data_IF_347992076544
#
_entry.id   IF_347992076544
#
_cell.length_a   1.000
_cell.length_b   1.000
_cell.length_c   1.000
_cell.angle_alpha   90.00
_cell.angle_beta   90.00
_cell.angle_gamma   90.00
#
_symmetry.space_group_name_H-M   'P 1'
#
loop_
_entity.id
_entity.type
_entity.pdbx_description
1 polymer ?
#
# COMPACT_ATOMS: atom_id res chain seq x y z
N UNK A 1 15.84 19.94 0.63
CA UNK A 1 16.24 20.34 -0.45
C UNK A 1 15.99 20.17 -2.08
N UNK A 2 14.55 20.77 -2.38
CA UNK A 2 13.78 20.24 -3.95
C UNK A 2 14.05 21.88 -4.33
N UNK A 3 15.30 22.54 -4.67
CA UNK A 3 15.60 23.46 -5.27
C UNK A 3 15.70 23.47 -6.52
N UNK A 4 16.37 22.72 -7.33
CA UNK A 4 17.44 23.14 -8.85
C UNK A 4 16.94 22.05 -9.75
N UNK A 5 15.73 21.66 -9.78
CA UNK A 5 15.27 20.79 -10.68
C UNK A 5 13.89 21.51 -11.60
N UNK A 6 13.48 22.18 -11.25
CA UNK A 6 12.12 22.92 -11.51
C UNK A 6 12.85 24.31 -13.02
N UNK A 7 13.75 24.08 -13.78
CA UNK A 7 14.30 24.66 -14.58
C UNK A 7 13.58 23.79 -15.91
N UNK A 8 12.46 24.33 -16.24
CA UNK A 8 11.98 23.57 -17.79
C UNK A 8 11.61 22.19 -18.19
N UNK A 9 11.59 21.26 -17.08
CA UNK A 9 11.66 19.52 -17.41
C UNK A 9 10.32 19.31 -16.39
N UNK A 10 9.01 19.25 -16.73
CA UNK A 10 7.79 19.35 -16.31
C UNK A 10 8.10 18.09 -15.22
N UNK A 11 7.04 17.82 -13.91
CA UNK A 11 6.88 17.38 -13.06
C UNK A 11 6.90 15.67 -12.80
N UNK A 12 6.65 15.23 -14.66
CA UNK A 12 6.88 14.07 -15.00
C UNK A 12 7.97 13.71 -15.30
N UNK A 13 9.27 13.80 -15.36
CA UNK A 13 10.67 14.16 -15.52
C UNK A 13 11.39 13.97 -14.40
N UNK A 14 10.61 14.95 -13.34
CA UNK A 14 11.62 13.99 -11.96
C UNK A 14 11.23 13.12 -11.36
N UNK A 15 9.85 12.86 -11.33
CA UNK A 15 9.50 11.60 -11.10
C UNK A 15 10.40 10.35 -11.41
N UNK A 16 9.95 10.25 -13.02
CA UNK A 16 10.89 9.49 -14.03
C UNK A 16 12.60 8.92 -13.23
N UNK A 17 13.35 10.31 -13.03
CA UNK A 17 14.33 9.83 -12.27
C UNK A 17 14.41 9.73 -10.91
N UNK A 18 13.82 9.84 -10.24
CA UNK A 18 13.98 9.83 -8.58
C UNK A 18 13.13 8.30 -9.12
N UNK A 19 12.45 7.49 -9.57
CA UNK A 19 12.36 5.86 -9.94
C UNK A 19 13.44 4.71 -10.53
N UNK A 20 14.61 5.88 -11.44
CA UNK A 20 15.80 5.52 -11.66
C UNK A 20 16.85 4.82 -10.77
N UNK A 21 16.53 5.39 -9.52
CA UNK A 21 17.89 5.35 -8.72
C UNK A 21 17.28 3.69 -7.58
N UNK A 22 15.90 3.50 -8.03
CA UNK A 22 15.11 2.53 -7.55
C UNK A 22 16.54 0.63 -7.54
N UNK A 23 17.05 1.19 -9.04
CA UNK A 23 17.83 0.30 -10.14
C UNK A 23 19.12 0.21 -9.27
N UNK A 24 19.60 1.25 -8.99
CA UNK A 24 20.88 1.17 -8.68
C UNK A 24 21.32 0.63 -6.92
N UNK A 25 20.22 1.25 -6.37
CA UNK A 25 19.65 1.32 -4.55
C UNK A 25 18.98 0.07 -4.15
N UNK A 26 18.37 -0.82 -5.39
CA UNK A 26 17.21 -2.20 -4.98
C UNK A 26 17.12 -2.54 -3.93
N UNK A 27 16.33 -1.60 -3.20
CA UNK A 27 15.54 -1.93 -1.67
C UNK A 27 14.78 -2.92 -1.92
N UNK A 28 14.33 -3.59 -0.59
CA UNK A 28 13.68 -4.63 -0.63
C UNK A 28 12.18 -3.85 -0.53
N UNK A 29 11.69 -2.89 -0.20
CA UNK A 29 10.88 -2.30 0.12
C UNK A 29 10.72 -0.58 -0.49
N UNK A 30 9.97 -0.47 -1.53
CA UNK A 30 9.52 0.88 -2.03
C UNK A 30 7.89 1.52 -1.79
N UNK A 31 8.01 2.77 -1.08
CA UNK A 31 7.09 3.36 -0.66
C UNK A 31 6.84 4.73 -1.59
N UNK A 32 5.60 4.61 -2.22
CA UNK A 32 5.26 5.72 -3.27
C UNK A 32 4.41 6.73 -1.98
N UNK A 33 5.07 7.81 -1.53
CA UNK A 33 4.16 8.76 -1.31
C UNK A 33 3.90 9.91 -1.87
N UNK A 34 3.80 9.88 -3.34
CA UNK A 34 4.06 11.46 -4.08
C UNK A 34 2.91 12.09 -3.95
N UNK A 35 1.55 11.36 -3.98
CA UNK A 35 0.36 11.59 -3.80
C UNK A 35 -0.50 12.47 -4.97
N UNK A 36 -0.10 12.14 -6.02
CA UNK A 36 -0.22 12.68 -7.07
C UNK A 36 -1.83 12.62 -7.74
N UNK A 37 -2.81 11.13 -6.75
CA UNK A 37 -3.75 10.97 -6.82
C UNK A 37 -3.87 10.23 -8.49
N UNK A 38 -3.03 9.71 -9.11
CA UNK A 38 -2.89 8.76 -10.07
C UNK A 38 -1.58 8.14 -10.47
N UNK A 39 -1.55 6.96 -10.70
CA UNK A 39 -0.05 6.25 -10.88
C UNK A 39 0.75 6.82 -11.27
N UNK A 40 1.85 7.93 -11.16
CA UNK A 40 2.52 7.97 -12.36
C UNK A 40 3.91 6.84 -13.50
N UNK A 41 3.38 5.92 -12.65
CA UNK A 41 4.11 4.89 -13.00
C UNK A 41 5.03 3.72 -12.32
N UNK A 42 4.54 3.68 -11.34
CA UNK A 42 5.16 2.63 -10.10
C UNK A 42 4.53 1.90 -10.76
N UNK A 43 5.07 0.42 -10.40
CA UNK A 43 4.57 -0.77 -10.61
C UNK A 43 5.21 -1.98 -9.20
N UNK A 44 4.96 -3.15 -9.41
CA UNK A 44 5.17 -3.99 -8.00
C UNK A 44 6.43 -4.54 -8.64
N UNK A 45 7.12 -4.54 -9.68
CA UNK A 45 8.27 -4.58 -10.03
C UNK A 45 9.40 -3.85 -9.93
N UNK A 46 8.95 -2.76 -9.30
CA UNK A 46 9.66 -1.75 -8.70
C UNK A 46 10.68 -2.10 -7.26
N UNK A 47 10.44 -2.99 -6.57
CA UNK A 47 11.28 -3.70 -5.57
C UNK A 47 10.46 -5.19 -5.13
N UNK A 48 11.24 -5.77 -4.46
CA UNK A 48 10.59 -7.07 -3.65
C UNK A 48 8.87 -6.41 -3.31
N UNK A 49 8.61 -5.28 -2.16
CA UNK A 49 7.54 -5.13 -1.80
C UNK A 49 7.49 -3.56 -1.97
N UNK A 50 6.15 -3.57 -2.48
CA UNK A 50 6.04 -1.59 -3.34
C UNK A 50 4.36 -1.39 -2.68
N UNK A 51 4.65 -0.28 -1.72
CA UNK A 51 3.21 0.37 -1.09
C UNK A 51 3.33 1.25 -2.17
N UNK A 52 1.89 1.92 -1.40
CA UNK A 52 1.67 2.99 -2.99
C UNK A 52 0.31 3.79 -1.45
N UNK A 53 0.18 5.30 -1.86
CA UNK A 53 0.08 6.14 -0.33
C UNK A 53 -1.70 6.87 -1.05
N UNK A 54 -2.68 6.39 -0.70
CA UNK A 54 -3.77 6.56 -1.30
C UNK A 54 -4.46 6.45 -2.89
N UNK A 55 -5.26 7.37 -3.49
CA UNK A 55 -5.88 7.40 -4.87
C UNK A 55 -4.68 7.40 -5.75
N UNK A 56 -5.04 6.51 -6.73
CA UNK A 56 -4.33 6.15 -7.89
C UNK A 56 -3.80 4.71 -8.24
N UNK A 57 -4.23 4.29 -6.57
CA UNK A 57 -3.55 2.74 -6.82
C UNK A 57 -4.62 1.67 -6.94
N UNK A 58 -3.99 0.24 -7.45
CA UNK A 58 -4.98 -0.98 -7.20
C UNK A 58 -3.64 -1.71 -6.32
N UNK A 59 -4.19 -1.97 -5.09
CA UNK A 59 -3.39 -3.21 -4.71
C UNK A 59 -3.76 -4.44 -5.15
N UNK A 60 -2.73 -5.36 -5.36
CA UNK A 60 -2.69 -6.86 -6.22
C UNK A 60 -2.17 -6.22 -7.69
N UNK A 61 -2.45 -4.58 -8.45
CA UNK A 61 -2.26 -4.98 -9.03
C UNK A 61 -0.75 -3.69 -9.83
N UNK A 62 -1.10 -2.56 -9.34
CA UNK A 62 -0.03 -2.06 -9.05
C UNK A 62 1.35 -1.96 -8.36
N UNK A 63 0.84 -2.14 -7.49
CA UNK A 63 1.43 -2.25 -5.94
C UNK A 63 0.97 -3.38 -4.87
N UNK A 64 1.33 -3.64 -3.95
CA UNK A 64 1.63 -5.14 -2.93
C UNK A 64 0.21 -4.98 -2.10
N UNK A 65 0.78 -3.01 -1.70
CA UNK A 65 0.03 -2.86 -0.61
C UNK A 65 -0.38 -1.35 -0.79
N UNK A 66 -1.75 -0.91 -0.63
CA UNK A 66 -2.21 0.85 -0.74
C UNK A 66 -2.26 0.57 0.47
N UNK A 67 -1.76 1.98 1.05
CA UNK A 67 -2.59 2.86 2.24
C UNK A 67 -3.56 3.68 2.17
N UNK A 68 -4.56 3.66 3.16
CA UNK A 68 -6.21 4.74 2.53
C UNK A 68 -5.25 5.84 3.29
N UNK A 69 -5.80 6.89 2.48
CA UNK A 69 -5.11 8.73 2.93
C UNK A 69 -6.40 9.27 2.84
N UNK A 70 -8.08 8.98 2.77
CA UNK A 70 -8.92 9.83 3.19
C UNK A 70 -9.13 9.69 4.67
N UNK A 71 -9.23 10.95 4.79
CA UNK A 71 -9.93 11.20 6.55
C UNK A 71 -11.09 10.60 6.80
N UNK A 72 -11.58 9.77 8.14
CA UNK A 72 -12.42 9.01 8.51
C UNK A 72 -11.75 7.58 8.73
N UNK A 73 -13.36 6.70 9.20
CA UNK A 73 -12.83 5.57 9.83
C UNK A 73 -11.73 4.31 9.75
N UNK A 74 -11.42 4.78 7.84
CA UNK A 74 -10.64 3.70 7.25
C UNK A 74 -9.33 4.41 7.26
N UNK A 75 -9.29 5.72 7.70
CA UNK A 75 -7.56 6.53 7.18
C UNK A 75 -6.50 5.59 8.13
N UNK A 76 -5.61 4.97 6.97
CA UNK A 76 -4.34 4.50 7.36
C UNK A 76 -4.82 2.98 7.08
N UNK A 77 -5.60 2.81 6.98
CA UNK A 77 -6.12 1.39 6.73
C UNK A 77 -4.80 0.53 5.68
N UNK A 78 -4.70 -0.78 5.66
CA UNK A 78 -3.72 -1.43 4.96
C UNK A 78 -4.78 -1.86 3.86
N UNK A 79 -4.76 -1.80 2.46
CA UNK A 79 -5.58 -2.42 1.21
C UNK A 79 -4.12 -3.18 0.81
N UNK A 80 -4.57 -4.69 0.71
CA UNK A 80 -3.83 -5.69 0.22
C UNK A 80 -4.61 -6.26 -1.31
N UNK A 81 -5.76 -5.71 -1.45
CA UNK A 81 -6.62 -6.42 -2.51
C UNK A 81 -7.64 -4.94 -2.76
N UNK A 82 -7.51 -4.38 -4.33
CA UNK A 82 -8.28 -3.20 -4.49
C UNK A 82 -7.79 -2.04 -4.67
N UNK A 83 -8.77 -0.76 -4.37
CA UNK A 83 -8.31 0.62 -4.72
C UNK A 83 -8.96 1.25 -2.85
N UNK A 84 -8.16 2.54 -2.56
CA UNK A 84 -8.26 3.34 -1.59
C UNK A 84 -9.50 4.24 -2.31
N UNK A 85 -10.65 4.74 -1.24
CA UNK A 85 -11.31 5.37 -1.53
C UNK A 85 -10.72 6.85 -2.54
N UNK A 86 -11.82 6.54 -3.65
CA UNK A 86 -11.68 7.62 -4.75
C UNK A 86 -11.57 9.35 -4.42
N UNK A 87 -10.54 10.09 -5.02
CA UNK A 87 -10.81 11.59 -4.63
C UNK A 87 -11.27 12.36 -4.75
N UNK A 88 -11.96 12.57 -4.34
CA UNK A 88 -13.43 13.42 -4.00
C UNK A 88 -13.08 14.72 -4.45
N UNK A 89 -12.24 15.44 -4.49
CA UNK A 89 -11.69 16.82 -4.40
C UNK A 89 -11.59 17.81 -3.37
N UNK A 90 -12.22 17.15 -2.48
CA UNK A 90 -13.09 17.75 -1.22
C UNK A 90 -11.94 17.95 0.07
N UNK A 91 -11.50 18.34 0.57
CA UNK A 91 -10.88 18.47 1.98
C UNK A 91 -11.42 18.23 3.10
N UNK A 92 -10.58 17.53 4.04
CA UNK A 92 -11.20 16.86 5.26
C UNK A 92 -11.36 18.19 6.33
N UNK A 93 -12.82 18.28 7.14
CA UNK A 93 -12.96 18.89 7.48
C UNK A 93 -11.96 19.60 8.99
N UNK A 94 -11.44 20.67 8.93
CA UNK A 94 -10.57 20.48 10.41
C UNK A 94 -11.39 22.42 10.82
N UNK A 95 -11.64 22.07 12.07
CA UNK A 95 -12.22 22.98 12.96
C UNK A 95 -13.45 23.62 12.34
N UNK A 96 -14.31 22.66 11.99
CA UNK A 96 -15.73 23.12 11.18
C UNK A 96 -15.76 23.85 10.12
N UNK A 97 -14.14 23.58 9.34
CA UNK A 97 -14.16 24.22 7.53
C UNK A 97 -13.78 23.06 7.21
N UNK A 98 -14.04 23.71 5.70
CA UNK A 98 -13.47 22.56 4.33
C UNK A 98 -12.90 22.99 2.91
N UNK A 99 -13.72 23.41 2.33
CA UNK A 99 -13.01 24.20 1.36
C UNK A 99 -12.55 26.02 1.12
N UNK A 100 -13.40 26.41 2.36
CA UNK A 100 -13.15 27.53 2.65
C UNK A 100 -11.85 27.92 3.39
N UNK A 101 -11.09 27.06 3.71
CA UNK A 101 -9.45 26.35 3.87
C UNK A 101 -8.62 26.92 3.02
N UNK A 102 -9.32 26.82 1.48
CA UNK A 102 -8.51 26.53 0.50
C UNK A 102 -7.91 28.17 -0.23
N UNK A 103 -7.05 28.25 -0.05
CA UNK A 103 -6.30 29.44 -1.22
C UNK A 103 -6.52 28.85 -2.54
N UNK A 104 -7.39 29.29 -3.18
CA UNK A 104 -7.44 29.49 -4.77
C UNK A 104 -6.80 30.25 -5.85
N UNK A 105 -6.09 30.12 -6.63
CA UNK A 105 -6.16 30.86 -7.45
C UNK A 105 -7.32 31.91 -7.95
N UNK A 106 -7.26 33.21 -8.33
CA UNK A 106 -8.07 33.80 -8.52
C UNK A 106 -8.13 34.09 -10.32
N UNK A 107 -6.81 33.97 -10.50
CA UNK A 107 -6.59 34.22 -12.31
C UNK A 107 -5.47 33.31 -12.54
N UNK A 108 -5.30 32.68 -13.76
CA UNK A 108 -3.85 32.73 -14.34
C UNK A 108 -2.54 33.29 -14.48
N UNK A 109 -1.91 33.16 -13.98
CA UNK A 109 -0.75 33.78 -14.52
C UNK A 109 0.21 33.83 -12.96
N UNK A 110 1.32 34.39 -13.10
CA UNK A 110 2.39 34.31 -11.81
C UNK A 110 1.84 34.63 -10.48
N UNK A 111 2.46 33.85 -9.52
CA UNK A 111 1.78 33.76 -7.80
C UNK A 111 2.88 34.84 -7.48
N UNK A 112 2.39 35.82 -6.62
CA UNK A 112 2.78 37.15 -6.01
C UNK A 112 2.47 37.16 -4.43
N UNK A 113 3.01 35.80 -3.17
CA UNK A 113 2.09 36.01 -2.23
C UNK A 113 2.14 37.61 -1.45
N UNK A 114 1.44 38.01 -0.71
CA UNK A 114 1.25 39.30 0.58
C UNK A 114 1.51 38.92 1.83
N UNK A 115 1.77 37.61 2.24
CA UNK A 115 2.05 36.98 3.55
C UNK A 115 2.30 35.50 3.20
N UNK A 116 2.80 34.84 4.66
CA UNK A 116 3.29 34.12 4.53
C UNK A 116 3.26 33.27 5.45
N UNK A 117 4.10 31.97 5.36
CA UNK A 117 3.39 30.78 6.15
C UNK A 117 3.98 31.19 7.76
N UNK A 118 2.85 30.82 8.50
CA UNK A 118 2.73 31.37 10.18
C UNK A 118 1.88 32.85 9.93
N UNK A 119 1.46 33.25 9.32
CA UNK A 119 1.17 34.89 9.38
C UNK A 119 -0.50 34.87 9.72
N UNK A 120 -0.88 34.95 11.01
CA UNK A 120 -2.67 34.97 11.36
C UNK A 120 -2.96 36.10 10.29
N UNK A 121 -4.01 35.39 9.88
CA UNK A 121 -4.49 36.24 9.07
C UNK A 121 -6.76 36.51 9.61
N UNK A 122 -6.92 37.45 8.84
CA UNK A 122 -8.75 37.70 9.25
C UNK A 122 -9.36 37.51 7.41
N UNK A 123 -10.69 37.02 7.93
CA UNK A 123 -11.64 37.13 6.57
C UNK A 123 -11.75 38.47 5.73
N UNK A 124 -11.08 38.18 4.53
CA UNK A 124 -11.51 39.19 3.76
C UNK A 124 -9.78 39.88 3.72
N UNK A 125 -8.71 39.51 4.51
CA UNK A 125 -7.45 40.01 4.43
C UNK A 125 -6.75 39.69 2.75
N UNK A 126 -6.05 40.19 1.94
CA UNK A 126 -5.34 40.14 0.99
C UNK A 126 -3.91 38.75 1.38
N UNK A 127 -4.19 37.65 1.05
CA UNK A 127 -2.82 36.91 0.70
C UNK A 127 -2.22 36.53 -0.56
N UNK A 128 -2.40 36.96 -1.64
CA UNK A 128 -1.67 36.87 -2.78
C UNK A 128 -2.22 37.48 -3.70
N UNK A 129 -1.67 37.38 -4.67
CA UNK A 129 -1.93 38.41 -6.24
C UNK A 129 -1.73 36.86 -7.16
N UNK A 130 -2.54 36.35 -8.25
CA UNK A 130 -1.85 35.56 -8.98
C UNK A 130 -2.61 36.26 -10.38
N UNK A 131 -2.04 36.41 -11.41
CA UNK A 131 -1.94 36.80 -13.01
C UNK A 131 -2.79 38.62 -12.38
N UNK A 132 -1.96 39.18 -11.57
CA UNK A 132 -2.34 40.83 -11.17
C UNK A 132 -3.72 40.83 -10.28
N UNK A 133 -4.62 39.99 -10.12
CA UNK A 133 -5.92 39.81 -9.32
C UNK A 133 -5.69 39.13 -7.81
N UNK A 134 -6.18 39.96 -7.04
CA UNK A 134 -6.22 39.48 -5.90
C UNK A 134 -6.90 38.18 -5.14
N UNK A 135 -5.96 37.65 -3.83
CA UNK A 135 -6.68 36.27 -3.76
C UNK A 135 -7.07 36.83 -2.20
N UNK A 136 -8.17 36.44 -1.56
CA UNK A 136 -8.15 37.13 -0.13
C UNK A 136 -8.61 35.91 0.33
N UNK A 137 -7.98 36.10 1.76
CA UNK A 137 -8.57 34.76 2.78
C UNK A 137 -10.57 34.70 3.12
N UNK A 138 -10.66 33.35 3.16
CA UNK A 138 -12.14 33.17 3.59
C UNK A 138 -12.49 33.23 4.48
N UNK A 139 -11.55 32.60 5.19
CA UNK A 139 -11.85 32.69 7.33
C UNK A 139 -10.89 33.40 8.00
N UNK A 140 -10.64 33.52 9.32
CA UNK A 140 -9.78 33.57 9.98
C UNK A 140 -9.21 32.52 9.78
N UNK A 141 -7.27 32.58 10.57
CA UNK A 141 -6.75 31.22 10.67
C UNK A 141 -5.34 31.92 10.70
N UNK A 142 -4.50 30.92 10.48
CA UNK A 142 -3.15 30.83 10.37
C UNK A 142 -2.63 30.21 8.78
N UNK A 143 -1.97 30.82 8.25
CA UNK A 143 -1.55 30.30 6.92
C UNK A 143 -0.81 28.98 7.04
N UNK A 144 -1.37 28.25 6.78
CA UNK A 144 -0.36 26.63 7.16
C UNK A 144 0.64 26.37 5.28
N UNK A 145 0.04 26.79 4.56
CA UNK A 145 0.78 26.76 3.24
C UNK A 145 0.05 27.68 1.98
N UNK A 146 1.96 27.99 1.55
CA UNK A 146 1.45 28.86 0.14
C UNK A 146 2.21 28.66 -0.66
N UNK A 147 2.32 28.75 -1.77
CA UNK A 147 3.46 28.31 -3.07
C UNK A 147 4.14 30.03 -2.48
N UNK A 148 5.45 29.48 -3.43
CA UNK A 148 6.20 30.27 -3.48
C UNK A 148 5.92 31.14 -4.81
N UNK A 149 6.98 32.37 -4.58
CA UNK A 149 6.66 33.86 -5.52
C UNK A 149 6.91 33.33 -6.91
N UNK A 150 6.40 33.48 -8.01
CA UNK A 150 7.09 33.12 -9.46
C UNK A 150 6.28 32.32 -10.12
N UNK A 151 5.53 31.33 -9.11
CA UNK A 151 5.32 29.74 -9.91
C UNK A 151 3.68 30.41 -10.53
N UNK A 152 3.76 29.98 -11.90
CA UNK A 152 2.35 30.02 -12.78
C UNK A 152 1.64 29.11 -12.60
N UNK A 153 0.62 29.68 -12.00
CA UNK A 153 -0.70 29.25 -11.54
C UNK A 153 -1.85 29.16 -12.63
N UNK A 154 -2.65 27.85 -12.62
CA UNK A 154 -3.60 28.17 -13.12
C UNK A 154 -5.13 28.43 -12.56
N UNK A 155 -6.20 29.85 -12.55
CA UNK A 155 -7.33 29.82 -12.10
C UNK A 155 -7.97 28.99 -11.61
N UNK A 156 -8.11 28.42 -10.67
CA UNK A 156 -8.92 27.54 -9.42
C UNK A 156 -7.60 26.74 -8.52
N UNK A 157 -6.21 27.06 -8.93
CA UNK A 157 -5.41 26.20 -8.62
C UNK A 157 -5.66 25.99 -6.91
N UNK A 158 -5.49 25.50 -6.06
CA UNK A 158 -5.01 25.74 -4.48
C UNK A 158 -3.37 26.02 -4.39
N UNK A 159 -3.55 27.55 -4.13
CA UNK A 159 -2.43 27.97 -4.27
C UNK A 159 -1.92 28.13 -2.61
N UNK A 160 -2.86 27.41 -1.79
CA UNK A 160 -2.37 27.48 0.00
C UNK A 160 -3.64 26.92 0.73
N UNK A 161 -3.40 26.99 1.81
CA UNK A 161 -4.51 26.53 2.72
C UNK A 161 -4.46 27.90 4.41
N UNK A 162 -5.75 27.66 4.92
CA UNK A 162 -5.71 28.49 6.07
C UNK A 162 -6.22 27.85 7.21
N UNK A 163 -5.25 27.33 8.25
CA UNK A 163 -5.96 26.76 9.36
C UNK A 163 -6.89 27.53 10.34
N UNK A 164 -8.06 27.24 10.31
CA UNK A 164 -8.75 27.94 11.30
C UNK A 164 -8.80 28.05 13.23
N UNK A 165 -7.34 26.70 13.77
CA UNK A 165 -7.59 26.75 14.90
C UNK A 165 -6.02 27.97 15.24
N UNK A 166 -5.86 28.72 14.29
CA UNK A 166 -4.97 29.87 14.93
C UNK A 166 -3.82 29.63 15.54
N UNK A 167 -3.49 28.37 15.53
CA UNK A 167 -2.35 28.11 16.41
C UNK A 167 -0.88 27.79 15.50
N UNK A 168 0.11 28.96 15.25
CA UNK A 168 1.13 29.20 14.31
C UNK A 168 1.73 27.75 14.52
N UNK A 169 2.08 26.95 15.64
CA UNK A 169 3.09 25.64 15.95
C UNK A 169 2.60 24.75 15.06
N UNK A 170 1.39 25.07 15.12
CA UNK A 170 0.52 23.87 14.00
C UNK A 170 1.48 23.89 12.34
N UNK A 171 2.15 24.99 12.32
CA UNK A 171 3.12 25.24 11.00
C UNK A 171 4.22 24.32 10.42
N UNK A 172 4.46 23.90 12.11
CA UNK A 172 5.65 23.14 12.03
C UNK A 172 5.65 21.74 12.84
N UNK A 173 4.07 21.15 13.05
CA UNK A 173 4.09 19.89 13.80
C UNK A 173 3.35 19.53 12.40
N UNK A 174 3.83 17.72 12.50
CA UNK A 174 3.54 16.85 11.46
C UNK A 174 2.40 16.78 12.34
N UNK A 175 1.17 16.75 10.86
CA UNK A 175 -0.63 16.41 11.37
C UNK A 175 -0.78 15.10 11.81
N UNK A 176 -1.87 14.90 12.54
CA UNK A 176 -2.27 13.57 12.65
C UNK A 176 -2.50 12.87 11.98
N UNK A 177 -2.98 13.19 10.71
CA UNK A 177 -3.51 12.52 9.14
C UNK A 177 -1.87 12.17 8.91
N UNK A 178 -1.02 12.55 8.78
CA UNK A 178 0.29 12.44 8.22
C UNK A 178 0.81 11.33 9.01
N UNK A 179 1.10 11.62 10.63
CA UNK A 179 1.32 10.21 11.54
C UNK A 179 0.51 8.87 11.63
N UNK A 180 -0.73 8.75 11.74
CA UNK A 180 -0.78 7.87 11.19
C UNK A 180 -0.76 7.10 9.99
N UNK A 181 -0.56 7.71 8.83
CA UNK A 181 -0.45 7.21 7.75
C UNK A 181 0.92 6.38 8.26
N UNK A 182 1.57 7.57 8.67
CA UNK A 182 3.53 6.58 8.53
C UNK A 182 3.34 6.16 9.58
N UNK A 183 2.74 5.44 10.35
CA UNK A 183 2.67 4.77 11.72
C UNK A 183 2.27 3.17 10.73
N UNK A 184 1.43 3.50 10.08
CA UNK A 184 1.01 2.54 8.93
C UNK A 184 1.67 2.01 8.10
N UNK A 185 2.39 2.76 7.56
CA UNK A 185 3.66 2.73 6.67
C UNK A 185 4.57 2.00 6.96
N UNK A 186 5.52 2.55 8.34
CA UNK A 186 6.80 1.63 9.59
C UNK A 186 6.05 0.58 10.15
N UNK A 187 4.71 -0.29 10.24
CA UNK A 187 4.02 -1.27 10.38
C UNK A 187 4.39 -2.02 9.61
N UNK A 188 4.09 -1.45 8.04
CA UNK A 188 3.84 -2.75 7.29
C UNK A 188 5.25 -2.69 6.25
N UNK A 189 6.06 -2.09 6.85
CA UNK A 189 7.69 -2.06 6.46
C UNK A 189 8.31 -3.24 7.36
N UNK A 190 8.20 -3.27 8.57
CA UNK A 190 8.38 -3.78 9.60
C UNK A 190 8.14 -5.39 9.46
N UNK A 191 6.81 -5.93 9.11
CA UNK A 191 5.88 -6.61 8.96
C UNK A 191 6.42 -7.46 7.75
N UNK A 192 6.37 -6.66 6.58
CA UNK A 192 6.49 -7.31 5.46
C UNK A 192 8.24 -8.01 5.59
N UNK A 193 9.36 -7.36 6.26
CA UNK A 193 10.85 -7.51 5.93
C UNK A 193 10.66 -8.79 6.86
N UNK A 194 10.00 -8.90 8.06
CA UNK A 194 10.25 -10.46 9.13
C UNK A 194 9.89 -11.38 7.89
N UNK A 195 8.65 -11.27 7.00
CA UNK A 195 7.92 -11.83 6.48
C UNK A 195 9.08 -13.24 5.77
N UNK A 196 10.28 -12.82 5.41
CA UNK A 196 11.66 -13.79 4.80
C UNK A 196 12.01 -14.86 6.03
N UNK A 197 11.64 -14.15 6.88
CA UNK A 197 11.60 -15.51 7.90
C UNK A 197 10.47 -16.59 8.29
N UNK A 198 9.52 -16.15 7.20
CA UNK A 198 8.39 -17.35 7.21
C UNK A 198 8.10 -18.02 5.76
N UNK A 199 7.44 -19.32 5.94
CA UNK A 199 6.85 -19.83 4.82
C UNK A 199 5.65 -19.77 4.88
N UNK A 200 4.79 -19.15 3.46
CA UNK A 200 3.43 -19.81 2.95
C UNK A 200 3.10 -20.87 2.34
N UNK A 201 2.41 -22.22 2.50
CA UNK A 201 2.55 -23.17 1.65
C UNK A 201 0.91 -23.83 1.73
N UNK A 202 0.93 -24.14 0.56
CA UNK A 202 -0.20 -23.83 -0.33
C UNK A 202 -0.75 -25.37 -0.46
N UNK A 203 -1.74 -26.15 0.29
CA UNK A 203 -1.76 -27.33 0.14
C UNK A 203 -3.46 -27.85 -1.15
N UNK A 204 -2.68 -28.04 -2.19
CA UNK A 204 -3.16 -28.03 -3.74
C UNK A 204 -3.36 -29.73 -3.91
N UNK A 205 -3.43 -30.88 -3.09
CA UNK A 205 -2.97 -31.67 -3.89
C UNK A 205 -4.09 -33.05 -3.64
N UNK A 206 -5.33 -32.61 -2.94
CA UNK A 206 -6.17 -33.54 -2.47
C UNK A 206 -6.93 -33.38 -3.37
N UNK A 207 -7.76 -34.77 -3.45
CA UNK A 207 -8.53 -35.72 -3.97
C UNK A 207 -10.03 -35.34 -4.45
N UNK A 208 -10.28 -34.50 -3.84
CA UNK A 208 -12.10 -33.97 -4.12
C UNK A 208 -12.96 -34.89 -4.22
N UNK A 209 -12.70 -36.42 -3.48
CA UNK A 209 -13.50 -37.70 -3.51
C UNK A 209 -14.99 -37.70 -3.35
N UNK A 210 -15.01 -36.18 -2.76
CA UNK A 210 -16.53 -36.61 -2.57
C UNK A 210 -17.72 -35.12 -3.53
N UNK A 211 -16.90 -35.11 -5.03
CA UNK A 211 -17.25 -33.61 -5.68
C UNK A 211 -17.26 -34.38 -7.09
N UNK A 212 -16.81 -35.26 -7.33
CA UNK A 212 -16.91 -36.34 -8.67
C UNK A 212 -16.04 -35.79 -9.70
N UNK A 213 -15.45 -34.10 -9.78
CA UNK A 213 -14.50 -33.60 -10.33
C UNK A 213 -13.25 -32.79 -9.10
N UNK A 214 -12.45 -32.42 -10.15
CA UNK A 214 -11.45 -31.64 -9.32
C UNK A 214 -12.11 -30.20 -8.51
N UNK A 215 -12.33 -30.16 -7.60
CA UNK A 215 -12.70 -28.55 -7.10
C UNK A 215 -11.93 -27.59 -7.65
N UNK A 216 -11.12 -28.07 -7.12
CA UNK A 216 -9.70 -26.47 -7.29
C UNK A 216 -9.77 -26.22 -8.55
N UNK A 217 -10.02 -26.91 -9.88
CA UNK A 217 -10.21 -26.52 -10.91
C UNK A 217 -11.11 -25.95 -11.78
N UNK A 218 -12.04 -26.04 -10.97
CA UNK A 218 -13.59 -24.77 -11.09
C UNK A 218 -13.70 -24.03 -10.79
N UNK A 219 -14.48 -23.28 -11.91
CA UNK A 219 -14.67 -21.58 -11.99
C UNK A 219 -15.26 -21.10 -11.43
N UNK A 220 -14.28 -19.93 -10.75
CA UNK A 220 -15.46 -19.20 -9.49
C UNK A 220 -14.81 -17.70 -9.37
N UNK A 221 -15.90 -16.81 -10.09
CA UNK A 221 -16.73 -15.54 -9.80
C UNK A 221 -15.07 -15.01 -11.20
N UNK A 222 -15.25 -15.56 -12.24
CA UNK A 222 -13.83 -14.95 -13.23
C UNK A 222 -12.98 -15.93 -13.61
N UNK A 223 -12.65 -16.89 -12.55
CA UNK A 223 -11.34 -17.57 -12.55
C UNK A 223 -11.23 -18.72 -11.86
N UNK A 224 -10.39 -19.58 -11.40
CA UNK A 224 -10.15 -20.90 -10.99
C UNK A 224 -10.09 -21.03 -9.54
N UNK A 225 -10.73 -21.73 -8.65
CA UNK A 225 -10.83 -21.68 -7.44
C UNK A 225 -9.58 -21.54 -6.53
N UNK A 226 -8.88 -22.27 -7.70
CA UNK A 226 -6.84 -22.19 -6.97
C UNK A 226 -6.05 -20.85 -7.54
N UNK A 227 -6.80 -20.05 -8.34
CA UNK A 227 -5.69 -18.90 -9.20
C UNK A 227 -6.51 -17.87 -8.06
N UNK A 228 -7.25 -18.16 -7.10
CA UNK A 228 -7.94 -16.59 -5.81
C UNK A 228 -6.95 -16.65 -4.59
N UNK A 229 -6.20 -18.19 -4.74
CA UNK A 229 -5.80 -18.54 -3.64
C UNK A 229 -4.42 -17.85 -3.92
N UNK A 230 -3.58 -18.49 -5.25
CA UNK A 230 -2.39 -17.84 -5.58
C UNK A 230 -2.26 -16.14 -5.50
N UNK A 231 -2.88 -15.64 -6.45
CA UNK A 231 -3.38 -14.46 -6.20
C UNK A 231 -3.30 -13.72 -4.90
N UNK A 232 -3.70 -14.30 -3.77
CA UNK A 232 -3.79 -13.29 -2.53
C UNK A 232 -2.30 -13.76 -2.44
N UNK A 233 -1.84 -14.99 -1.97
CA UNK A 233 -0.27 -15.11 -1.70
C UNK A 233 0.85 -14.21 -2.13
N UNK A 234 0.32 -13.85 -3.33
CA UNK A 234 1.37 -12.83 -4.23
C UNK A 234 1.26 -11.23 -3.33
N UNK A 235 0.33 -11.11 -2.56
CA UNK A 235 0.38 -9.97 -1.71
C UNK A 235 1.73 -10.26 -0.77
N UNK A 236 2.51 -11.28 -0.37
CA UNK A 236 3.94 -11.67 0.25
C UNK A 236 4.71 -11.88 -0.38
N UNK A 237 5.27 -11.64 -1.26
CA UNK A 237 6.65 -11.97 -2.20
C UNK A 237 7.94 -12.25 -1.42
N UNK A 238 7.88 -11.53 0.18
CA UNK A 238 9.18 -11.80 0.50
C UNK A 238 8.85 -13.33 1.53
N UNK A 239 7.45 -13.62 1.61
CA UNK A 239 7.74 -15.19 2.31
C UNK A 239 8.01 -16.15 1.01
N UNK A 240 8.66 -17.11 1.95
CA UNK A 240 9.65 -18.30 0.95
C UNK A 240 7.55 -18.79 0.86
N UNK A 241 7.64 -18.81 -0.51
CA UNK A 241 5.79 -19.58 -1.62
C UNK A 241 6.42 -20.75 -1.56
N UNK A 242 5.60 -21.89 -1.19
CA UNK A 242 5.45 -23.33 -1.66
C UNK A 242 4.07 -23.51 -2.20
N UNK A 243 3.54 -24.58 -2.97
CA UNK A 243 2.79 -24.84 -3.41
C UNK A 243 2.85 -26.79 -3.39
N UNK A 244 2.26 -27.26 -3.08
CA UNK A 244 2.13 -28.44 -3.07
C UNK A 244 0.93 -28.73 -3.36
N UNK A 245 1.19 -29.73 -4.88
CA UNK A 245 0.06 -29.84 -5.68
C UNK A 245 0.40 -31.61 -6.54
N UNK A 246 -0.81 -31.76 -7.08
CA UNK A 246 -0.56 -33.06 -8.18
C UNK A 246 -1.10 -33.01 -9.60
N UNK A 247 -1.57 -31.68 -9.87
CA UNK A 247 -2.27 -31.27 -11.11
C UNK A 247 -1.32 -30.05 -11.45
N UNK A 248 -1.37 -30.42 -12.92
CA UNK A 248 -0.78 -30.13 -13.88
C UNK A 248 -0.33 -28.18 -13.96
N UNK A 249 -2.04 -28.48 -14.25
CA UNK A 249 -2.18 -26.76 -14.24
C UNK A 249 -2.08 -25.52 -13.65
N UNK A 250 -2.25 -26.39 -11.97
CA UNK A 250 -1.74 -25.48 -10.93
C UNK A 250 -0.35 -25.09 -10.52
N UNK A 251 0.18 -26.39 -10.61
CA UNK A 251 1.96 -26.54 -10.78
C UNK A 251 2.33 -25.49 -11.89
N UNK A 252 2.07 -25.30 -13.13
CA UNK A 252 2.50 -24.30 -14.13
C UNK A 252 1.84 -22.89 -14.00
N UNK A 253 0.51 -22.28 -13.42
CA UNK A 253 0.04 -21.08 -12.95
C UNK A 253 0.93 -20.90 -11.53
N UNK A 254 1.68 -22.20 -10.87
CA UNK A 254 2.71 -21.47 -9.54
C UNK A 254 3.92 -21.35 -9.73
N UNK A 255 4.40 -22.06 -11.15
CA UNK A 255 6.13 -21.70 -11.67
C UNK A 255 6.08 -19.97 -11.74
N UNK A 256 4.98 -19.89 -12.84
CA UNK A 256 4.88 -19.27 -13.16
C UNK A 256 4.31 -17.63 -12.84
N UNK A 257 4.18 -17.54 -11.46
CA UNK A 257 4.01 -16.30 -10.42
C UNK A 257 5.27 -16.63 -9.88
N UNK A 258 6.30 -17.55 -10.25
CA UNK A 258 7.53 -17.57 -9.33
C UNK A 258 7.44 -18.06 -7.71
N UNK A 259 7.02 -19.14 -7.68
CA UNK A 259 6.57 -20.06 -6.24
C UNK A 259 7.44 -21.47 -6.29
N UNK A 260 7.36 -21.55 -5.45
CA UNK A 260 8.26 -23.14 -5.36
C UNK A 260 7.33 -24.13 -5.61
N UNK A 261 7.52 -25.43 -6.39
CA UNK A 261 6.23 -26.07 -6.62
C UNK A 261 7.00 -27.58 -5.94
N UNK A 262 5.96 -28.29 -5.23
CA UNK A 262 5.85 -29.63 -5.18
C UNK A 262 5.64 -30.41 -5.16
N UNK A 263 5.44 -31.51 -6.07
CA UNK A 263 4.91 -32.85 -6.80
C UNK A 263 4.35 -33.81 -5.55
N UNK A 264 3.32 -34.03 -5.32
CA UNK A 264 2.70 -34.90 -4.19
C UNK A 264 2.37 -36.09 -5.28
N UNK A 265 2.87 -36.89 -5.12
CA UNK A 265 2.79 -38.11 -6.07
C UNK A 265 1.88 -39.24 -5.20
N UNK A 266 1.88 -39.00 -4.02
CA UNK A 266 1.09 -40.20 -2.70
C UNK A 266 -0.07 -39.45 -2.32
N UNK A 267 -1.08 -38.99 -2.60
CA UNK A 267 -1.82 -37.86 -2.35
C UNK A 267 -3.22 -38.72 -1.11
N UNK A 268 -3.12 -40.10 -1.17
CA UNK A 268 -3.12 -41.65 -0.34
C UNK A 268 -3.39 -41.34 0.90
N UNK A 269 -2.04 -41.02 1.58
CA UNK A 269 -0.86 -40.66 2.59
C UNK A 269 -1.50 -39.95 3.15
N UNK A 270 -2.74 -38.56 2.70
CA UNK A 270 -3.23 -37.74 3.16
C UNK A 270 -2.65 -36.57 3.53
N UNK A 271 -3.22 -35.72 4.31
CA UNK A 271 -3.04 -34.24 4.15
C UNK A 271 -0.98 -34.19 5.02
N UNK A 272 -1.01 -34.87 6.06
CA UNK A 272 0.29 -34.58 6.92
C UNK A 272 1.23 -35.51 5.93
N UNK A 273 1.16 -35.88 4.72
CA UNK A 273 1.88 -35.78 3.76
C UNK A 273 2.23 -34.67 2.92
N UNK A 274 1.10 -33.96 2.73
CA UNK A 274 1.12 -32.52 1.59
C UNK A 274 2.24 -31.59 2.51
N UNK A 275 1.50 -31.55 4.20
CA UNK A 275 2.36 -31.07 4.93
C UNK A 275 3.80 -31.00 5.52
N UNK A 276 4.53 -32.31 5.35
CA UNK A 276 5.67 -32.63 5.27
C UNK A 276 6.32 -32.56 3.79
N UNK A 277 5.92 -32.93 2.56
CA UNK A 277 6.46 -31.89 1.42
C UNK A 277 6.86 -30.71 1.51
N UNK A 278 5.71 -29.93 1.75
CA UNK A 278 5.69 -28.81 1.98
C UNK A 278 6.79 -27.74 2.45
N UNK A 279 6.99 -28.58 4.07
CA UNK A 279 7.54 -27.89 5.11
C UNK A 279 9.40 -28.53 4.61
N UNK A 280 9.32 -29.24 3.77
CA UNK A 280 10.47 -29.89 3.36
C UNK A 280 11.23 -28.92 2.58
N UNK A 281 10.52 -28.92 1.66
CA UNK A 281 10.73 -27.73 0.30
C UNK A 281 10.78 -26.59 0.79
N UNK A 282 10.50 -26.38 1.40
CA UNK A 282 10.24 -24.31 2.09
C UNK A 282 11.76 -24.41 2.88
N UNK A 283 12.10 -25.23 4.09
CA UNK A 283 13.16 -25.75 4.50
C UNK A 283 14.56 -25.99 3.55
N UNK A 284 14.70 -26.60 2.69
CA UNK A 284 15.37 -26.83 1.74
C UNK A 284 15.64 -25.43 0.97
N UNK A 285 14.77 -24.52 0.60
CA UNK A 285 15.31 -23.41 -0.07
C UNK A 285 15.65 -22.12 1.20
N UNK A 286 15.20 -21.90 2.25
CA UNK A 286 15.20 -21.57 3.74
C UNK A 286 15.23 -22.11 4.58
N UNK A 287 16.66 -22.69 5.05
CA UNK A 287 16.88 -23.16 6.84
C UNK A 287 16.58 -22.42 7.52
N UNK A 288 16.68 -21.08 7.83
CA UNK A 288 16.20 -19.78 8.35
C UNK A 288 15.08 -19.76 8.87
N UNK A 289 14.25 -20.43 8.24
CA UNK A 289 12.58 -20.03 8.28
C UNK A 289 12.57 -20.50 10.22
N UNK A 290 11.83 -19.77 10.44
CA UNK A 290 11.18 -19.51 12.36
C UNK A 290 9.48 -19.85 12.11
N UNK A 291 8.80 -19.95 10.91
CA UNK A 291 7.87 -20.52 11.07
C UNK A 291 7.10 -20.57 9.49
N UNK A 292 5.82 -21.30 9.30
CA UNK A 292 5.07 -22.12 7.94
C UNK A 292 3.86 -22.01 8.30
N UNK A 293 3.05 -21.11 7.62
CA UNK A 293 1.62 -21.16 7.54
C UNK A 293 1.06 -21.83 6.26
N UNK A 294 0.18 -22.27 6.68
CA UNK A 294 -0.66 -24.04 5.47
C UNK A 294 -1.49 -23.48 5.20
N UNK A 295 -1.71 -23.43 4.11
CA UNK A 295 -2.97 -22.39 3.15
C UNK A 295 -3.84 -23.78 2.84
N UNK A 296 -5.00 -23.95 3.11
CA UNK A 296 -5.80 -24.68 2.19
C UNK A 296 -6.67 -24.09 1.32
N UNK A 297 -6.38 -24.57 -0.11
CA UNK A 297 -6.95 -24.45 -1.78
C UNK A 297 -8.37 -24.48 -1.50
N UNK A 298 -8.96 -24.66 -1.06
CA UNK A 298 -10.22 -24.94 -1.17
C UNK A 298 -11.37 -23.36 -0.47
N UNK A 299 -10.55 -22.48 0.29
CA UNK A 299 -11.25 -21.60 1.10
C UNK A 299 -11.49 -20.37 0.29
N UNK A 300 -11.68 -20.06 -0.99
CA UNK A 300 -11.83 -19.09 -1.35
C UNK A 300 -12.76 -17.53 -0.78
N UNK A 301 -12.94 -17.48 0.03
CA UNK A 301 -13.53 -16.10 1.28
C UNK A 301 -12.39 -16.05 1.46
N UNK A 302 -11.39 -16.67 2.15
CA UNK A 302 -9.88 -16.20 2.85
C UNK A 302 -9.65 -15.02 2.15
N UNK A 303 -9.00 -13.73 2.55
CA UNK A 303 -8.52 -12.81 2.24
C UNK A 303 -7.26 -12.14 2.00
N UNK A 304 -6.54 -11.57 1.48
CA UNK A 304 -4.69 -11.22 1.94
C UNK A 304 -4.77 -10.90 3.20
N UNK A 305 -5.68 -9.67 3.40
CA UNK A 305 -6.05 -9.47 5.11
C UNK A 305 -5.62 -10.32 6.16
N UNK A 306 -7.00 -11.28 5.71
CA UNK A 306 -6.66 -12.80 6.64
C UNK A 306 -5.18 -13.25 6.74
N UNK A 307 -4.50 -13.16 5.68
CA UNK A 307 -3.26 -13.96 5.47
C UNK A 307 -2.51 -13.37 6.24
N UNK A 308 -2.54 -11.66 5.94
CA UNK A 308 -1.49 -10.88 6.79
C UNK A 308 -1.57 -10.78 8.08
N UNK A 309 -3.00 -10.51 8.96
CA UNK A 309 -3.63 -11.27 10.39
C UNK A 309 -2.65 -12.25 10.79
N UNK A 310 -2.91 -13.35 10.10
CA UNK A 310 -2.11 -15.23 10.40
C UNK A 310 -0.61 -15.13 10.23
N UNK A 311 0.05 -14.17 10.08
CA UNK A 311 1.36 -14.32 9.86
C UNK A 311 1.76 -13.10 10.87
N UNK A 312 1.18 -12.29 11.31
CA UNK A 312 1.26 -11.36 12.00
C UNK A 312 1.00 -12.30 14.02
N UNK A 313 -0.14 -12.77 13.72
CA UNK A 313 -0.35 -13.73 14.37
C UNK A 313 0.92 -14.87 15.89
N UNK A 314 0.87 -15.59 13.99
CA UNK A 314 2.43 -16.50 14.04
C UNK A 314 3.24 -16.13 14.77
N UNK A 315 3.90 -14.66 14.17
CA UNK A 315 5.28 -14.62 14.56
C UNK A 315 5.20 -13.70 16.06
N UNK A 316 3.94 -13.52 16.67
CA UNK A 316 3.47 -12.93 18.51
C UNK A 316 3.57 -14.22 18.92
N UNK A 317 3.35 -15.53 18.26
CA UNK A 317 2.98 -16.88 18.77
C UNK A 317 4.51 -17.47 19.04
N UNK A 318 5.05 -17.24 18.35
CA UNK A 318 7.04 -17.95 17.78
C UNK A 318 7.35 -16.91 19.20
N UNK A 319 7.00 -15.96 19.83
CA UNK A 319 7.66 -15.50 21.21
C UNK A 319 7.21 -16.02 22.47
N UNK A 320 6.03 -17.13 22.04
CA UNK A 320 5.41 -17.27 23.13
C UNK A 320 5.75 -18.77 22.89
N UNK A 321 6.61 -19.69 23.62
CA UNK A 321 7.15 -21.12 23.78
C UNK A 321 5.80 -21.34 23.31
N UNK A 322 5.65 -22.45 22.56
CA UNK A 322 4.51 -23.31 22.40
C UNK A 322 5.52 -24.75 23.12
N UNK A 323 5.16 -24.88 24.31
CA UNK A 323 5.03 -25.53 25.18
C UNK A 323 4.89 -26.85 24.63
N UNK A 324 5.48 -27.88 24.66
CA UNK A 324 4.54 -29.24 23.74
C UNK A 324 3.00 -29.58 24.20
N UNK A 325 2.85 -30.03 23.02
CA UNK A 325 0.84 -30.72 22.64
C UNK A 325 0.99 -31.26 24.12
N UNK A 326 -0.03 -30.96 24.62
CA UNK A 326 -0.40 -31.82 25.95
C UNK A 326 -1.53 -33.45 25.54
N UNK A 327 -0.59 -34.13 25.77
CA UNK A 327 -1.01 -35.24 24.91
C UNK A 327 -2.36 -35.44 26.01
N UNK A 328 -3.55 -35.51 25.29
CA UNK A 328 -4.76 -36.34 26.31
C UNK A 328 -4.55 -37.89 27.19
#
# INVERSE_FOLDING_TARGET
GIRDVLGSRGLGDVYKRHAEIRREFRPDVLVDAILAKRNTGTSRADAPYVIGLGPGFVAGKDVHAVIETMRGLTLADIIYDGQPIPNTGIPGYVGGYALERLIRASAAGRMEPKAQIGDVVRKGQLLALTGGKPVYSQLDGVIRGMLQEGVQVKKGLKIGDVDPRKDKKLCYLISDKANEIGSSVVKTVEARLSDKDYAMILLAAGKSSRYGNNKLLEKLDGGQMFEHTLRKMRAFPLCTQVVVTRFEEIENAAKTQGMLVVQNTEPDLGIAHSLKLGLKRALDENPGLKGAMFIVCDQPGLTAGTFARMLEMGKMLSLIHISEPTRP
#
